data_IF_702425941728
#
_entry.id   IF_702425941728
#
_cell.length_a   1.000
_cell.length_b   1.000
_cell.length_c   1.000
_cell.angle_alpha   90.00
_cell.angle_beta   90.00
_cell.angle_gamma   90.00
#
_symmetry.space_group_name_H-M   'P 1'
#
loop_
_entity.id
_entity.type
_entity.pdbx_description
1 polymer ?
#
# COMPACT_ATOMS: atom_id res chain seq x y z
N UNK A 1 6.30 -10.51 7.62
CA UNK A 1 6.19 -8.99 7.78
C UNK A 1 7.32 -7.76 6.92
N UNK A 2 7.89 -7.37 7.64
CA UNK A 2 9.57 -6.79 7.22
C UNK A 2 10.77 -7.74 6.69
N UNK A 3 10.57 -8.86 7.49
CA UNK A 3 11.57 -10.20 7.31
C UNK A 3 11.71 -10.34 5.79
N UNK A 4 10.56 -10.74 5.26
CA UNK A 4 10.06 -10.98 4.21
C UNK A 4 10.62 -10.06 2.74
N UNK A 5 11.02 -9.06 3.04
CA UNK A 5 11.73 -8.00 2.42
C UNK A 5 12.68 -7.43 3.08
N UNK A 6 13.09 -7.79 3.86
CA UNK A 6 14.72 -7.54 4.62
C UNK A 6 15.83 -7.09 3.76
N UNK A 7 16.16 -5.88 3.34
CA UNK A 7 17.66 -5.78 2.29
C UNK A 7 16.60 -6.07 0.87
N UNK A 8 15.64 -5.92 0.72
CA UNK A 8 14.98 -5.84 -0.28
C UNK A 8 14.40 -4.06 -0.60
N UNK A 9 14.07 -3.82 -2.17
CA UNK A 9 14.05 -2.17 -2.90
C UNK A 9 12.67 -2.75 -3.64
N UNK A 10 11.10 -1.53 -2.81
CA UNK A 10 10.21 -2.03 -3.82
C UNK A 10 9.82 -0.46 -4.32
N UNK A 11 9.22 -0.77 -5.42
CA UNK A 11 8.94 0.46 -6.43
C UNK A 11 7.42 1.21 -6.09
N UNK A 12 7.25 2.38 -5.51
CA UNK A 12 6.01 2.32 -5.61
C UNK A 12 5.40 3.44 -6.90
N UNK A 13 4.25 2.92 -7.17
CA UNK A 13 3.44 3.83 -8.52
C UNK A 13 3.25 4.85 -8.68
N UNK A 14 3.62 5.82 -7.09
CA UNK A 14 4.01 7.17 -8.08
C UNK A 14 5.30 7.14 -8.14
N UNK A 15 5.00 8.14 -9.28
CA UNK A 15 6.09 9.11 -10.27
C UNK A 15 7.73 8.10 -9.69
N UNK A 16 7.82 6.90 -10.32
CA UNK A 16 9.37 6.29 -9.67
C UNK A 16 10.08 6.39 -8.55
N UNK A 17 9.47 6.58 -7.78
CA UNK A 17 9.87 6.77 -6.22
C UNK A 17 10.03 5.27 -5.76
N UNK A 18 11.47 5.15 -5.93
CA UNK A 18 12.22 3.74 -4.55
C UNK A 18 11.70 4.08 -3.50
N UNK A 19 10.96 3.39 -2.99
CA UNK A 19 10.64 2.80 -2.11
C UNK A 19 12.25 2.28 -0.82
N UNK A 20 13.30 3.42 -0.85
CA UNK A 20 14.57 2.41 -0.81
C UNK A 20 14.81 2.36 0.38
N UNK A 21 14.38 2.76 1.89
CA UNK A 21 14.67 2.54 2.97
C UNK A 21 13.97 1.32 3.66
N UNK A 22 14.76 0.04 4.54
CA UNK A 22 13.88 -0.49 5.21
C UNK A 22 12.82 -0.17 5.84
N UNK A 23 13.12 1.19 7.07
CA UNK A 23 12.17 1.96 7.48
C UNK A 23 10.72 2.31 6.97
N UNK A 24 11.16 3.01 5.88
CA UNK A 24 10.02 3.57 4.83
C UNK A 24 9.21 1.96 4.42
N UNK A 25 9.64 0.96 4.10
CA UNK A 25 9.19 -0.36 3.99
C UNK A 25 8.59 -0.69 4.84
N UNK A 26 8.94 -0.81 6.12
CA UNK A 26 8.66 -1.80 7.16
C UNK A 26 7.30 -0.43 7.79
N UNK A 27 7.46 0.71 7.43
CA UNK A 27 5.68 1.80 7.66
C UNK A 27 5.01 1.13 6.76
N UNK A 28 4.92 1.13 5.62
CA UNK A 28 4.41 0.84 4.63
C UNK A 28 3.77 -0.63 4.52
N UNK A 29 4.55 -1.78 5.42
CA UNK A 29 3.90 -2.68 5.45
C UNK A 29 3.04 -3.30 6.85
N UNK A 30 3.75 -2.48 7.80
CA UNK A 30 3.45 -2.80 9.18
C UNK A 30 1.72 -2.84 9.63
N UNK A 31 1.24 -3.60 10.41
CA UNK A 31 0.00 -3.94 10.70
C UNK A 31 -1.08 -3.75 9.75
N UNK A 32 -0.28 -4.35 8.33
CA UNK A 32 -1.10 -4.39 6.97
C UNK A 32 -1.14 -5.71 6.31
N UNK A 33 -2.43 -6.25 6.06
CA UNK A 33 -2.60 -7.35 5.13
C UNK A 33 -2.12 -7.34 3.65
N UNK A 34 -1.51 -7.90 3.49
CA UNK A 34 -0.43 -8.12 2.36
C UNK A 34 -1.19 -8.67 1.37
N UNK A 35 -1.43 -8.53 -0.30
CA UNK A 35 -1.71 -8.50 -1.40
C UNK A 35 -0.19 -9.12 -2.59
N UNK A 36 0.38 -10.37 -2.61
CA UNK A 36 1.28 -10.20 -3.67
C UNK A 36 0.58 -10.72 -5.06
N UNK A 37 0.28 -10.13 -5.32
CA UNK A 37 -0.43 -10.42 -7.09
C UNK A 37 0.99 -10.72 -8.00
N UNK A 38 1.11 -11.84 -8.35
CA UNK A 38 1.56 -12.66 -9.43
C UNK A 38 1.05 -12.19 -10.97
N UNK A 39 1.45 -11.77 -11.75
CA UNK A 39 0.75 -10.94 -13.06
C UNK A 39 1.44 -10.95 -14.18
N UNK A 40 0.91 -10.92 -15.40
CA UNK A 40 1.62 -10.26 -16.18
C UNK A 40 0.82 -9.08 -17.62
N UNK A 41 1.04 -8.00 -18.27
CA UNK A 41 0.04 -7.52 -18.93
C UNK A 41 -0.74 -8.40 -20.06
N UNK A 42 0.84 -8.94 -20.65
CA UNK A 42 0.43 -9.94 -21.42
C UNK A 42 -0.26 -10.88 -21.51
N UNK A 43 -1.03 -11.42 -20.30
CA UNK A 43 -1.46 -12.98 -19.85
C UNK A 43 -2.84 -12.32 -20.27
N UNK A 44 -3.54 -13.24 -21.08
CA UNK A 44 -5.05 -12.96 -21.23
C UNK A 44 -6.29 -13.01 -20.21
N UNK A 45 -5.58 -14.19 -19.39
CA UNK A 45 -6.37 -14.40 -18.23
C UNK A 45 -6.25 -13.52 -16.93
N UNK A 46 -4.84 -12.78 -16.79
CA UNK A 46 -4.85 -11.27 -16.02
C UNK A 46 -4.97 -10.18 -16.59
N UNK A 47 -5.61 -10.03 -17.76
CA UNK A 47 -5.83 -8.77 -18.08
C UNK A 47 -7.34 -8.23 -17.73
N UNK A 48 -8.40 -10.27 -17.44
CA UNK A 48 -9.29 -10.04 -17.74
C UNK A 48 -9.85 -9.66 -15.78
N UNK A 49 -8.71 -9.64 -15.14
CA UNK A 49 -8.58 -9.76 -13.76
C UNK A 49 -7.79 -8.82 -12.69
N UNK A 50 -6.98 -7.69 -13.45
CA UNK A 50 -6.29 -7.12 -13.16
C UNK A 50 -7.54 -5.63 -13.26
N UNK A 51 -8.23 -5.65 -13.93
CA UNK A 51 -9.56 -4.46 -13.18
C UNK A 51 -10.25 -4.34 -12.02
N UNK A 52 -10.61 -6.19 -11.99
CA UNK A 52 -11.76 -6.44 -11.18
C UNK A 52 -10.66 -6.30 -9.70
N UNK A 53 -9.63 -6.70 -9.33
CA UNK A 53 -8.54 -7.01 -8.90
C UNK A 53 -7.95 -5.30 -8.02
N UNK A 54 -8.37 -3.86 -9.08
CA UNK A 54 -8.00 -2.51 -8.72
C UNK A 54 -9.27 -2.12 -8.42
N UNK A 55 -10.39 -2.50 -8.64
CA UNK A 55 -12.17 -2.35 -8.35
C UNK A 55 -11.77 -2.27 -6.85
N UNK A 56 -11.85 -3.46 -6.34
CA UNK A 56 -12.02 -4.28 -5.32
C UNK A 56 -10.92 -3.45 -4.29
N UNK A 57 -9.52 -3.41 -4.59
CA UNK A 57 -8.70 -2.50 -3.76
C UNK A 57 -8.88 -0.54 -3.84
N UNK A 58 -9.55 -0.31 -4.52
CA UNK A 58 -9.97 1.16 -4.73
C UNK A 58 -11.56 1.08 -3.69
N UNK A 59 -12.38 0.30 -3.63
CA UNK A 59 -13.56 0.05 -2.83
C UNK A 59 -13.03 -0.21 -1.32
N UNK A 60 -12.22 -0.82 -0.70
CA UNK A 60 -11.01 -0.85 0.34
C UNK A 60 -10.45 0.26 1.04
N UNK A 61 -9.77 1.53 0.21
CA UNK A 61 -8.52 1.85 0.73
C UNK A 61 -8.74 3.10 -0.24
N UNK A 62 -9.95 3.94 -1.08
CA UNK A 62 -10.13 4.89 -1.75
C UNK A 62 -11.47 5.45 -0.35
N UNK A 63 -11.18 6.79 -0.35
CA UNK A 63 -11.68 7.53 0.79
C UNK A 63 -13.47 8.00 0.14
N UNK A 64 -13.97 8.05 -1.08
CA UNK A 64 -14.83 7.63 -1.87
C UNK A 64 -15.68 6.41 -1.26
N UNK A 65 -15.47 5.57 -1.02
CA UNK A 65 -15.98 4.28 -0.94
C UNK A 65 -16.05 3.80 0.90
N UNK A 66 -15.08 4.60 1.21
CA UNK A 66 -15.05 3.79 2.74
C UNK A 66 -14.30 5.42 3.51
N UNK A 67 -14.82 5.30 5.02
CA UNK A 67 -14.35 6.42 5.64
C UNK A 67 -13.12 6.26 6.40
N UNK A 68 -12.82 5.06 6.68
CA UNK A 68 -11.31 4.87 7.06
C UNK A 68 -10.76 3.65 5.74
N UNK A 69 -9.57 3.73 5.10
CA UNK A 69 -9.02 2.92 4.55
C UNK A 69 -8.45 1.46 4.97
N UNK A 70 -8.82 0.86 4.77
CA UNK A 70 -8.22 -0.65 5.13
C UNK A 70 -6.81 -0.85 5.06
N UNK A 71 -6.88 -2.02 5.97
CA UNK A 71 -4.82 -2.06 6.36
C UNK A 71 -4.67 -2.94 5.37
N UNK A 72 -4.68 -2.22 4.01
CA UNK A 72 -4.23 -3.14 3.13
C UNK A 72 -2.91 -2.39 1.98
N UNK A 73 -2.25 -3.68 1.74
CA UNK A 73 -0.91 -3.23 0.72
C UNK A 73 -1.46 -4.13 -0.05
N UNK A 74 -0.73 -3.76 -1.44
CA UNK A 74 -0.89 -4.81 -2.65
C UNK A 74 0.58 -4.18 -3.24
N UNK A 75 1.71 -5.43 -3.30
CA UNK A 75 2.80 -5.82 -4.33
C UNK A 75 2.34 -6.27 -5.75
N UNK A 76 2.90 -5.66 -5.88
CA UNK A 76 2.51 -6.46 -7.82
C UNK A 76 4.67 -6.86 -8.17
N UNK A 77 4.10 -8.50 -8.40
CA UNK A 77 5.63 -9.30 -8.49
C UNK A 77 5.47 -9.42 -10.31
N UNK A 78 5.93 -8.84 -11.51
CA UNK A 78 5.48 -9.19 -12.67
C UNK A 78 6.01 -10.13 -13.06
N UNK A 79 5.40 -10.75 -13.76
CA UNK A 79 5.92 -12.08 -14.72
C UNK A 79 5.88 -11.55 -16.09
N UNK A 80 6.03 -10.19 -16.70
CA UNK A 80 6.31 -9.50 -17.94
C UNK A 80 7.94 -10.01 -18.30
N UNK A 81 7.80 -10.03 -19.77
CA UNK A 81 9.24 -10.07 -20.20
C UNK A 81 9.89 -9.21 -20.47
N UNK A 82 8.98 -7.88 -20.67
CA UNK A 82 10.16 -6.74 -20.41
C UNK A 82 9.75 -5.35 -19.59
N UNK A 83 11.13 -4.48 -18.98
CA UNK A 83 10.76 -3.70 -18.06
C UNK A 83 9.12 -2.69 -18.32
N UNK A 84 9.02 -2.27 -19.91
CA UNK A 84 8.33 -1.54 -20.56
C UNK A 84 6.67 -2.17 -20.75
N UNK A 85 6.77 -3.25 -19.78
CA UNK A 85 5.26 -4.27 -20.02
C UNK A 85 5.48 -4.12 -18.38
N UNK A 86 6.02 -4.03 -17.79
CA UNK A 86 6.05 -3.60 -16.20
C UNK A 86 5.14 -2.79 -15.88
N UNK A 87 6.05 -1.73 -16.41
CA UNK A 87 6.07 0.02 -16.36
C UNK A 87 4.14 0.56 -16.70
N UNK A 88 4.21 0.09 -17.70
CA UNK A 88 2.88 0.15 -18.85
C UNK A 88 1.52 -0.73 -18.19
N UNK A 89 1.91 -1.79 -17.16
CA UNK A 89 0.55 -2.26 -16.59
C UNK A 89 0.60 -1.42 -15.24
N UNK A 90 1.70 -0.99 -14.81
CA UNK A 90 1.71 -0.45 -13.54
C UNK A 90 0.79 1.41 -13.34
N UNK A 91 1.03 1.41 -15.07
CA UNK A 91 0.52 2.87 -15.22
C UNK A 91 -1.25 3.28 -14.89
N UNK A 92 -1.43 1.95 -15.34
CA UNK A 92 -3.15 1.58 -15.06
C UNK A 92 -3.48 1.57 -14.03
N UNK A 93 -2.71 1.23 -12.65
CA UNK A 93 -2.67 0.83 -11.32
C UNK A 93 -3.01 2.15 -10.10
N UNK A 94 -3.55 1.36 -9.36
CA UNK A 94 -3.87 2.65 -8.19
C UNK A 94 -2.55 2.98 -7.90
N UNK A 95 -1.93 4.34 -7.92
CA UNK A 95 -0.86 4.87 -7.14
C UNK A 95 -0.35 4.24 -6.00
N UNK A 96 -1.13 4.11 -5.26
CA UNK A 96 -0.35 3.13 -4.05
C UNK A 96 -0.23 2.02 -4.01
N UNK A 97 -0.02 1.16 -5.07
CA UNK A 97 0.47 -0.05 -5.58
C UNK A 97 1.82 -0.13 -5.58
N UNK A 98 2.26 -1.03 -5.03
CA UNK A 98 4.18 -0.98 -4.82
C UNK A 98 4.43 -2.44 -6.00
N UNK A 99 5.30 -2.29 -6.60
CA UNK A 99 5.81 -3.29 -7.31
C UNK A 99 7.17 -3.68 -6.77
N UNK A 100 7.77 -5.03 -6.83
CA UNK A 100 8.87 -5.35 -7.23
C UNK A 100 9.87 -5.08 -9.05
N UNK A 101 11.39 -4.64 -8.15
CA UNK A 101 12.22 -4.23 -9.39
C UNK A 101 11.64 -4.92 -10.87
N UNK A 102 11.90 -4.33 -11.74
CA UNK A 102 12.14 -5.63 -13.32
C UNK A 102 13.36 -7.05 -12.92
N UNK A 103 14.01 -5.93 -12.52
CA UNK A 103 15.49 -7.22 -12.83
C UNK A 103 15.86 -7.88 -11.33
N UNK A 104 14.65 -7.54 -10.63
CA UNK A 104 15.30 -8.05 -9.28
C UNK A 104 15.32 -9.77 -9.42
N UNK A 105 16.13 -10.56 -8.84
CA UNK A 105 15.60 -11.79 -8.47
C UNK A 105 15.10 -12.46 -7.09
N UNK A 106 14.49 -11.81 -6.59
CA UNK A 106 13.10 -11.86 -5.31
C UNK A 106 12.24 -12.16 -6.42
N UNK A 107 11.87 -11.89 -7.43
CA UNK A 107 10.51 -11.91 -7.91
C UNK A 107 10.60 -13.37 -8.07
N UNK A 108 11.41 -14.33 -8.28
CA UNK A 108 11.60 -16.10 -8.51
C UNK A 108 11.69 -16.45 -7.09
N UNK A 109 12.27 -16.18 -6.00
CA UNK A 109 12.44 -16.08 -4.93
C UNK A 109 10.79 -16.15 -4.01
N UNK A 110 9.83 -15.18 -4.45
CA UNK A 110 8.56 -15.11 -4.29
C UNK A 110 8.16 -16.20 -4.62
N UNK A 111 7.90 -16.09 -6.00
CA UNK A 111 7.21 -17.40 -7.21
C UNK A 111 7.30 -19.09 -6.01
N UNK A 112 8.53 -19.12 -5.71
CA UNK A 112 9.10 -20.33 -5.64
C UNK A 112 8.77 -20.56 -4.01
N UNK A 113 8.86 -19.58 -3.11
CA UNK A 113 8.07 -19.19 -2.07
C UNK A 113 6.66 -19.56 -1.40
N UNK A 114 5.91 -19.12 -2.15
CA UNK A 114 4.15 -19.13 -2.64
C UNK A 114 3.84 -20.58 -3.77
N UNK A 115 5.22 -21.54 -4.03
CA UNK A 115 4.47 -22.11 -4.99
C UNK A 115 3.74 -21.75 -6.08
N UNK A 116 3.64 -20.32 -6.41
CA UNK A 116 3.28 -19.78 -7.76
C UNK A 116 3.35 -20.74 -8.98
N UNK A 117 2.77 -21.49 -9.42
CA UNK A 117 2.70 -22.38 -11.06
C UNK A 117 2.16 -21.27 -12.21
N UNK A 118 0.48 -21.09 -11.79
CA UNK A 118 0.05 -19.81 -12.84
C UNK A 118 -0.35 -19.03 -12.64
N UNK A 119 -0.72 -17.77 -13.18
CA UNK A 119 -0.81 -16.52 -13.28
C UNK A 119 -2.17 -16.64 -14.07
N UNK A 120 -2.72 -15.32 -13.41
CA UNK A 120 -2.92 -14.59 -12.03
C UNK A 120 -3.37 -14.85 -10.89
N UNK A 121 -2.20 -14.91 -10.30
CA UNK A 121 -2.11 -15.57 -8.87
C UNK A 121 -2.48 -14.33 -7.47
N UNK A 122 -3.32 -14.33 -6.93
CA UNK A 122 -3.03 -13.78 -5.35
C UNK A 122 -2.30 -14.25 -4.22
N UNK A 123 -1.46 -14.21 -3.53
CA UNK A 123 -1.14 -14.61 -2.07
C UNK A 123 -1.49 -13.65 -1.31
N UNK A 124 -2.37 -13.82 0.03
CA UNK A 124 -2.58 -13.62 1.19
C UNK A 124 -1.92 -13.75 2.27
N UNK A 125 -1.02 -12.80 2.80
CA UNK A 125 -0.23 -12.65 3.82
C UNK A 125 -0.66 -11.45 4.79
N UNK A 126 -0.86 -12.16 6.09
CA UNK A 126 -0.44 -11.48 7.69
C UNK A 126 0.83 -10.93 7.74
N UNK A 127 0.41 -9.85 8.52
CA UNK A 127 0.95 -8.55 9.25
C UNK A 127 2.82 -8.96 9.77
N UNK A 128 2.82 -10.44 9.71
CA UNK A 128 3.89 -11.73 10.30
C UNK A 128 4.35 -11.92 9.28
N UNK A 129 3.88 -12.22 8.55
CA UNK A 129 4.46 -12.83 7.16
C UNK A 129 3.58 -14.07 6.54
N UNK A 130 2.89 -14.95 7.54
CA UNK A 130 1.91 -16.05 7.37
C UNK A 130 1.20 -15.82 5.90
N UNK A 131 1.45 -17.16 5.44
CA UNK A 131 0.14 -17.60 4.35
C UNK A 131 -1.41 -17.34 5.34
N UNK A 132 -2.37 -16.20 4.72
CA UNK A 132 -3.66 -16.66 5.15
C UNK A 132 -4.29 -17.56 3.43
N UNK A 133 -4.11 -17.22 2.29
CA UNK A 133 -4.74 -17.89 1.30
C UNK A 133 -3.41 -17.88 0.21
N UNK A 134 -3.51 -18.83 -0.23
CA UNK A 134 -2.45 -19.38 -1.59
C UNK A 134 -3.02 -19.38 -2.53
N UNK A 135 -4.13 -18.92 -2.88
CA UNK A 135 -4.43 -17.97 -4.38
C UNK A 135 -5.88 -17.38 -4.11
N UNK A 136 -6.07 -16.20 -3.73
CA UNK A 136 -7.53 -15.88 -3.89
C UNK A 136 -8.02 -15.08 -5.10
N UNK A 137 -7.10 -15.45 -5.95
CA UNK A 137 -8.67 -14.94 -7.24
C UNK A 137 -10.17 -15.22 -7.24
N UNK A 138 -10.37 -16.36 -6.97
CA UNK A 138 -11.48 -17.06 -7.03
C UNK A 138 -12.52 -16.31 -5.86
N UNK A 139 -11.51 -16.17 -4.82
CA UNK A 139 -12.59 -15.72 -3.63
C UNK A 139 -12.52 -14.54 -4.26
N UNK A 140 -11.91 -13.32 -4.68
CA UNK A 140 -11.89 -11.83 -5.15
C UNK A 140 -13.08 -11.51 -5.80
N UNK A 141 -13.13 -12.94 -6.94
CA UNK A 141 -14.16 -13.02 -7.80
C UNK A 141 -15.11 -13.06 -7.65
N UNK A 142 -15.48 -13.85 -6.80
CA UNK A 142 -16.77 -14.70 -6.02
C UNK A 142 -17.21 -13.69 -4.96
N UNK A 143 -16.21 -13.42 -3.85
CA UNK A 143 -16.82 -12.57 -2.83
C UNK A 143 -16.68 -11.00 -2.96
N UNK A 144 -15.73 -10.31 -3.89
CA UNK A 144 -15.30 -9.35 -3.57
C UNK A 144 -14.90 -8.57 -2.67
N UNK A 145 -15.19 -7.27 -2.14
CA UNK A 145 -14.51 -6.53 -0.97
C UNK A 145 -14.82 -7.41 0.41
N UNK A 146 -15.82 -8.21 0.53
CA UNK A 146 -16.65 -9.07 1.60
C UNK A 146 -15.40 -10.02 1.86
N UNK A 147 -14.88 -10.48 1.19
CA UNK A 147 -13.66 -11.45 1.55
C UNK A 147 -12.54 -10.96 2.26
N UNK A 148 -12.21 -9.51 2.44
CA UNK A 148 -11.54 -8.73 3.02
C UNK A 148 -12.04 -8.94 4.41
N UNK A 149 -12.56 -8.90 4.95
CA UNK A 149 -13.36 -9.09 6.24
C UNK A 149 -12.77 -10.58 7.16
N UNK A 150 -12.72 -11.49 6.17
CA UNK A 150 -12.45 -12.94 6.73
C UNK A 150 -11.05 -12.81 6.96
N UNK A 151 -10.24 -11.99 5.95
CA UNK A 151 -8.72 -12.02 5.73
C UNK A 151 -8.41 -10.90 7.36
N UNK A 152 -9.20 -9.96 7.69
CA UNK A 152 -8.48 -9.25 8.50
C UNK A 152 -8.61 -10.08 9.39
N UNK A 153 -9.94 -10.67 10.15
CA UNK A 153 -10.10 -11.79 10.81
C UNK A 153 -9.38 -12.70 11.20
N UNK A 154 -8.48 -13.67 10.46
CA UNK A 154 -7.79 -14.72 10.39
C UNK A 154 -6.15 -13.95 10.70
N UNK A 155 -5.98 -12.55 9.85
CA UNK A 155 -5.10 -11.80 10.44
C UNK A 155 -4.70 -12.04 11.69
N UNK A 156 -5.54 -11.62 12.91
CA UNK A 156 -6.20 -11.09 13.92
C UNK A 156 -5.56 -9.70 14.21
N UNK A 157 -5.91 -8.71 12.94
CA UNK A 157 -5.72 -7.10 13.37
C UNK A 157 -6.54 -6.99 14.34
N UNK A 158 -6.17 -7.06 15.82
CA UNK A 158 -7.24 -6.08 16.35
C UNK A 158 -7.78 -5.04 16.05
N UNK A 159 -8.93 -4.54 16.19
CA UNK A 159 -9.31 -3.42 15.46
C UNK A 159 -8.96 -2.45 16.48
N UNK A 160 -7.81 -1.50 16.25
CA UNK A 160 -7.82 -0.75 17.18
C UNK A 160 -8.60 0.52 16.88
N UNK A 161 -10.05 0.27 17.22
CA UNK A 161 -10.95 0.94 16.82
C UNK A 161 -10.87 2.46 18.17
N UNK A 162 -9.79 1.82 19.18
CA UNK A 162 -9.75 2.81 20.43
C UNK A 162 -8.03 3.79 20.25
N UNK A 163 -7.48 3.42 19.27
CA UNK A 163 -6.14 4.47 18.71
C UNK A 163 -6.74 5.37 17.68
N UNK A 164 -7.31 6.61 18.00
CA UNK A 164 -6.77 7.85 17.19
C UNK A 164 -5.74 7.60 15.72
N UNK A 165 -6.08 7.82 15.02
CA UNK A 165 -5.72 7.47 13.32
C UNK A 165 -4.09 7.89 13.92
N UNK A 166 -3.48 6.78 14.33
CA UNK A 166 -1.60 7.41 14.50
C UNK A 166 -1.22 7.04 13.27
N UNK A 167 -0.73 8.03 12.13
CA UNK A 167 0.18 7.48 11.19
C UNK A 167 -1.05 8.41 9.94
N UNK A 168 -1.54 9.49 9.63
CA UNK A 168 -1.81 10.02 9.18
C UNK A 168 -0.46 11.51 9.04
N UNK A 169 0.88 11.47 9.21
CA UNK A 169 1.90 11.80 8.81
C UNK A 169 2.25 11.74 7.91
N UNK A 170 1.85 12.40 6.71
CA UNK A 170 2.30 12.73 5.24
C UNK A 170 1.05 12.93 4.34
N UNK A 171 0.01 12.94 4.77
CA UNK A 171 -1.06 13.84 3.57
C UNK A 171 -1.97 14.62 4.48
N UNK A 172 -1.66 15.18 5.41
CA UNK A 172 -2.38 16.76 5.50
C UNK A 172 -2.27 17.32 4.61
N UNK A 173 -2.33 18.13 3.46
CA UNK A 173 -2.67 19.26 3.00
C UNK A 173 -2.80 20.38 4.02
N UNK A 174 -1.84 21.33 3.96
CA UNK A 174 -1.25 22.29 4.77
C UNK A 174 -3.18 22.92 5.04
N UNK A 175 -3.09 23.27 6.34
CA UNK A 175 -4.77 23.27 6.58
C UNK A 175 -4.86 24.68 6.01
N UNK A 176 -5.92 25.16 5.68
CA UNK A 176 -6.37 26.28 4.90
C UNK A 176 -6.27 27.32 6.11
N UNK A 177 -6.20 27.13 6.96
CA UNK A 177 -6.18 27.85 8.11
C UNK A 177 -4.60 27.96 8.86
N UNK A 178 -4.01 27.44 8.17
CA UNK A 178 -2.09 27.14 9.04
C UNK A 178 -1.86 28.67 8.31
N UNK A 179 -1.69 29.54 7.10
CA UNK A 179 -1.46 31.12 7.06
C UNK A 179 -1.64 31.60 8.11
N UNK A 180 -3.26 31.76 9.02
CA UNK A 180 -3.85 32.25 9.85
C UNK A 180 -3.55 32.09 11.06
N UNK A 181 -3.07 30.94 11.53
CA UNK A 181 -2.52 29.80 12.59
C UNK A 181 -1.05 31.04 12.78
N UNK A 182 -0.32 30.48 11.67
CA UNK A 182 1.19 31.61 11.83
C UNK A 182 0.80 33.39 11.90
N UNK A 183 -0.01 33.72 11.36
CA UNK A 183 -0.36 35.08 11.82
C UNK A 183 -0.56 35.34 13.33
N UNK A 184 -1.38 34.65 13.85
CA UNK A 184 -2.18 34.50 15.44
C UNK A 184 -0.51 34.85 16.03
N UNK A 185 -0.25 33.49 16.07
CA UNK A 185 1.42 33.33 16.70
C UNK A 185 2.36 34.24 16.46
N UNK A 186 2.80 34.78 15.32
CA UNK A 186 3.59 35.95 14.87
C UNK A 186 3.34 36.87 15.70
N UNK A 187 2.10 37.50 16.27
CA UNK A 187 1.66 38.98 16.38
C UNK A 187 1.55 38.43 18.15
N UNK A 188 1.37 37.27 18.68
CA UNK A 188 1.86 37.74 20.06
C UNK A 188 3.17 37.53 20.09
N UNK A 189 3.83 37.02 19.76
CA UNK A 189 5.93 37.54 19.65
C UNK A 189 6.27 38.63 19.45
N UNK A 190 5.49 39.65 18.51
CA UNK A 190 5.87 40.94 18.30
C UNK A 190 5.40 41.83 19.59
N UNK A 191 3.95 41.67 20.04
CA UNK A 191 3.16 42.53 20.99
C UNK A 191 4.28 41.98 22.65
N UNK A 192 5.21 40.73 22.92
CA UNK A 192 5.74 40.67 23.77
C UNK A 192 7.10 41.37 23.90
N UNK A 193 7.46 41.39 22.57
CA UNK A 193 8.98 41.89 22.23
C UNK A 193 9.01 43.55 22.31
N UNK A 194 7.41 43.97 21.98
CA UNK A 194 7.59 45.57 22.54
C UNK A 194 7.87 45.81 23.81
N UNK A 195 6.83 45.19 24.48
CA UNK A 195 6.39 45.64 25.96
C UNK A 195 7.57 45.24 26.93
N UNK A 196 8.49 44.41 26.42
CA UNK A 196 9.98 44.03 27.38
C UNK A 196 11.05 45.45 26.59
N UNK A 197 10.89 46.12 25.52
CA UNK A 197 11.56 47.58 25.39
C UNK A 197 11.33 48.65 25.66
N UNK A 198 10.14 48.76 26.64
CA UNK A 198 9.52 49.94 26.85
C UNK A 198 9.41 49.91 28.90
N UNK A 199 9.94 48.63 29.38
CA UNK A 199 10.10 48.47 30.91
C UNK A 199 11.23 48.78 31.26
#
# INVERSE_FOLDING_TARGET
>A
MAALFTGKVLMANREQDEVETERELGRALENKVLLLYFGSGQCPRCRRFSPLLRDFFLQLTDEFYVERASQLVLVYVSRDETEEQQSAFLRTMPKRWLAVPFGDTFKRELELQFAVSEVPAVVVLKPNGDVIVGNAVEEIQRLGPACFRNWQEAAELVDRNFLLAEDFEDWTRRSITDPIRRLKYKLDKKAEAQEREEE
#
